data_IF_490835112617
#
_entry.id   IF_490835112617
#
_cell.length_a   1.000
_cell.length_b   1.000
_cell.length_c   1.000
_cell.angle_alpha   90.00
_cell.angle_beta   90.00
_cell.angle_gamma   90.00
#
_symmetry.space_group_name_H-M   'P 1'
#
loop_
_entity.id
_entity.type
_entity.pdbx_description
1 polymer ?
#
# COMPACT_ATOMS: atom_id res chain seq x y z
N UNK A 1 -161.38 -169.46 22.86
CA UNK A 1 -160.44 -169.16 22.13
C UNK A 1 -160.42 -168.58 20.75
N UNK A 2 -158.94 -168.80 20.55
CA UNK A 2 -157.70 -169.38 20.55
C UNK A 2 -156.38 -168.05 20.45
N UNK A 3 -155.16 -168.55 20.27
CA UNK A 3 -153.99 -168.17 20.03
C UNK A 3 -153.27 -167.92 18.45
N UNK A 4 -152.71 -167.28 18.18
CA UNK A 4 -151.54 -166.44 18.84
C UNK A 4 -150.91 -165.03 18.12
N UNK A 5 -149.68 -164.80 17.84
CA UNK A 5 -148.43 -164.65 18.38
C UNK A 5 -147.70 -163.51 18.87
N UNK A 6 -146.55 -163.48 19.38
CA UNK A 6 -145.85 -162.39 19.83
C UNK A 6 -144.54 -162.04 18.99
N UNK A 7 -143.89 -160.69 18.64
CA UNK A 7 -142.66 -160.48 17.68
C UNK A 7 -142.05 -159.24 17.67
N UNK A 8 -142.82 -158.25 17.64
CA UNK A 8 -142.29 -157.37 16.97
C UNK A 8 -141.55 -155.62 17.84
N UNK A 9 -141.96 -156.03 19.04
CA UNK A 9 -141.74 -154.39 19.98
C UNK A 9 -140.29 -154.16 20.10
N UNK A 10 -139.65 -154.85 20.29
CA UNK A 10 -137.98 -154.28 21.08
C UNK A 10 -137.35 -153.74 20.25
N UNK A 11 -137.52 -153.89 18.95
CA UNK A 11 -136.18 -153.57 17.91
C UNK A 11 -136.07 -151.89 17.76
N UNK A 12 -137.48 -151.44 18.06
CA UNK A 12 -137.51 -149.69 17.59
C UNK A 12 -137.24 -148.98 18.35
N UNK A 13 -137.32 -149.33 19.94
CA UNK A 13 -136.87 -148.71 20.94
C UNK A 13 -135.58 -148.18 21.55
N UNK A 14 -134.54 -149.47 21.24
CA UNK A 14 -133.59 -149.32 21.03
C UNK A 14 -132.69 -148.15 19.92
N UNK A 15 -133.49 -148.36 19.02
CA UNK A 15 -132.88 -147.30 17.72
C UNK A 15 -133.11 -145.62 18.25
N UNK A 16 -134.23 -145.35 18.30
CA UNK A 16 -134.83 -144.09 18.90
C UNK A 16 -134.29 -143.81 20.18
N UNK A 17 -133.63 -144.53 20.95
CA UNK A 17 -132.62 -144.24 22.06
C UNK A 17 -131.03 -144.02 21.74
N UNK A 18 -130.55 -144.77 20.91
CA UNK A 18 -129.51 -144.34 20.56
C UNK A 18 -129.27 -143.37 19.56
N UNK A 19 -130.39 -143.12 19.17
CA UNK A 19 -130.62 -141.65 17.99
C UNK A 19 -130.05 -140.29 19.06
N UNK A 20 -130.91 -140.80 19.72
CA UNK A 20 -131.14 -139.55 20.78
C UNK A 20 -129.54 -139.26 22.01
N UNK A 21 -129.06 -140.24 21.99
CA UNK A 21 -127.32 -140.20 22.60
C UNK A 21 -126.57 -139.90 21.42
N UNK A 22 -126.54 -140.34 20.28
CA UNK A 22 -125.89 -139.49 19.25
C UNK A 22 -126.06 -138.23 18.97
N UNK A 23 -127.09 -137.71 19.31
CA UNK A 23 -127.49 -136.23 19.61
C UNK A 23 -127.28 -135.53 20.33
N UNK A 24 -127.12 -136.13 21.90
CA UNK A 24 -126.64 -135.08 22.81
C UNK A 24 -125.31 -135.53 22.68
N UNK A 25 -124.50 -136.15 22.46
CA UNK A 25 -122.97 -136.42 22.32
C UNK A 25 -122.48 -135.13 21.44
N UNK A 26 -123.20 -135.22 19.79
CA UNK A 26 -122.92 -133.94 18.91
C UNK A 26 -123.14 -132.48 19.86
N UNK A 27 -124.35 -132.48 20.59
CA UNK A 27 -124.48 -131.19 20.51
C UNK A 27 -123.49 -131.00 21.93
N UNK A 28 -122.77 -131.87 22.90
CA UNK A 28 -122.38 -131.48 23.79
C UNK A 28 -120.51 -131.36 23.06
N UNK A 29 -120.36 -132.06 22.08
CA UNK A 29 -119.33 -132.36 21.16
C UNK A 29 -119.18 -130.55 20.57
N UNK A 30 -120.19 -130.21 19.84
CA UNK A 30 -120.19 -128.80 19.31
C UNK A 30 -120.41 -127.55 20.56
N UNK A 31 -120.64 -128.02 21.75
CA UNK A 31 -120.49 -127.13 22.60
C UNK A 31 -119.47 -126.79 23.28
N UNK A 32 -118.36 -128.28 23.23
CA UNK A 32 -116.88 -128.30 23.73
C UNK A 32 -115.87 -126.81 22.65
N UNK A 33 -116.08 -127.76 21.57
CA UNK A 33 -115.72 -127.25 20.33
C UNK A 33 -115.69 -126.17 20.11
N UNK A 34 -116.94 -125.37 20.31
CA UNK A 34 -117.20 -123.84 20.58
C UNK A 34 -116.23 -123.03 21.37
N UNK A 35 -116.50 -124.17 22.74
CA UNK A 35 -115.98 -123.15 23.78
C UNK A 35 -114.16 -123.44 23.63
N UNK A 36 -113.61 -124.10 23.46
CA UNK A 36 -112.17 -124.50 22.64
C UNK A 36 -111.99 -123.20 21.85
N UNK A 37 -112.94 -123.33 20.73
CA UNK A 37 -112.40 -122.24 19.40
C UNK A 37 -112.52 -120.73 20.32
N UNK A 38 -113.97 -120.29 21.36
CA UNK A 38 -113.84 -119.26 21.99
C UNK A 38 -112.77 -118.30 22.90
N UNK A 39 -112.81 -120.14 23.57
CA UNK A 39 -111.01 -119.88 24.78
C UNK A 39 -110.13 -119.65 23.95
N UNK A 40 -109.71 -120.33 22.47
CA UNK A 40 -108.17 -120.16 21.72
C UNK A 40 -108.42 -118.70 20.96
N UNK A 41 -109.75 -118.09 20.91
CA UNK A 41 -109.69 -116.77 20.41
C UNK A 41 -109.57 -115.66 21.50
N UNK A 42 -110.40 -115.96 22.90
CA UNK A 42 -109.95 -115.13 23.73
C UNK A 42 -108.17 -115.03 24.34
N UNK A 43 -107.91 -116.34 23.92
CA UNK A 43 -106.34 -116.01 24.36
C UNK A 43 -105.39 -115.51 23.73
N UNK A 44 -105.76 -115.56 21.79
CA UNK A 44 -104.99 -114.98 21.08
C UNK A 44 -105.65 -113.20 21.03
N UNK A 45 -106.84 -112.64 21.35
CA UNK A 45 -106.85 -111.53 21.90
C UNK A 45 -106.03 -110.86 22.63
N UNK A 46 -106.04 -111.85 23.84
CA UNK A 46 -105.24 -111.32 25.17
C UNK A 46 -103.89 -111.31 24.78
N UNK A 47 -102.92 -112.15 24.15
CA UNK A 47 -102.09 -112.22 23.47
C UNK A 47 -101.82 -110.67 22.70
N UNK A 48 -102.72 -110.61 21.61
CA UNK A 48 -102.54 -109.69 20.65
C UNK A 48 -102.37 -108.54 21.43
N UNK A 49 -103.22 -107.97 22.10
CA UNK A 49 -103.53 -107.20 23.22
C UNK A 49 -102.22 -106.73 24.01
N UNK A 50 -101.71 -107.76 25.07
CA UNK A 50 -100.27 -107.66 25.83
C UNK A 50 -99.17 -107.26 24.55
N UNK A 51 -99.28 -108.02 23.37
CA UNK A 51 -98.14 -107.70 22.85
C UNK A 51 -98.39 -105.98 21.96
N UNK A 52 -99.38 -105.70 21.70
CA UNK A 52 -99.37 -104.49 21.09
C UNK A 52 -99.06 -103.24 22.40
N UNK A 53 -100.02 -103.59 23.86
CA UNK A 53 -99.32 -103.02 24.68
C UNK A 53 -97.93 -102.80 24.98
N UNK A 54 -97.25 -104.28 25.02
CA UNK A 54 -95.46 -103.76 25.50
C UNK A 54 -95.33 -103.34 24.43
N UNK A 55 -95.68 -103.17 22.88
CA UNK A 55 -95.21 -102.20 21.72
C UNK A 55 -95.43 -101.10 21.99
N UNK A 56 -96.21 -100.71 22.21
CA UNK A 56 -96.63 -99.11 22.80
C UNK A 56 -96.02 -99.04 23.88
N UNK A 57 -95.87 -99.52 25.01
CA UNK A 57 -94.96 -98.94 26.16
C UNK A 57 -93.43 -98.91 25.61
N UNK A 58 -93.11 -100.00 24.40
CA UNK A 58 -91.84 -99.41 24.30
C UNK A 58 -91.60 -98.42 23.06
N UNK A 59 -92.69 -98.09 22.34
CA UNK A 59 -92.55 -96.69 21.31
C UNK A 59 -92.37 -95.68 22.57
N UNK A 60 -93.78 -95.35 23.49
CA UNK A 60 -93.35 -94.85 24.64
C UNK A 60 -92.32 -94.26 25.20
N UNK A 61 -91.67 -95.35 25.45
CA UNK A 61 -89.98 -95.50 26.04
C UNK A 61 -89.21 -94.52 25.38
N UNK A 62 -88.98 -95.08 24.21
CA UNK A 62 -88.22 -94.43 22.83
C UNK A 62 -88.21 -92.87 22.95
N UNK A 63 -89.99 -92.72 22.61
CA UNK A 63 -90.49 -91.48 22.32
C UNK A 63 -89.61 -90.75 23.33
N UNK A 64 -90.18 -90.99 24.82
CA UNK A 64 -89.48 -89.88 25.93
C UNK A 64 -87.92 -89.69 25.75
N UNK A 65 -87.21 -91.23 26.06
CA UNK A 65 -85.94 -90.83 26.13
C UNK A 65 -85.16 -90.43 24.83
N UNK A 66 -86.13 -90.30 23.56
CA UNK A 66 -85.69 -89.42 22.76
C UNK A 66 -86.05 -87.73 22.87
N UNK A 67 -87.15 -87.78 23.25
CA UNK A 67 -87.44 -86.46 23.69
C UNK A 67 -86.84 -85.79 24.79
N UNK A 68 -86.18 -86.53 25.96
CA UNK A 68 -85.09 -86.02 26.57
C UNK A 68 -83.77 -85.72 26.42
N UNK A 69 -83.37 -86.48 25.24
CA UNK A 69 -82.15 -86.65 25.14
C UNK A 69 -82.38 -85.03 23.39
N UNK A 70 -83.41 -84.57 23.04
CA UNK A 70 -83.56 -83.60 21.87
C UNK A 70 -83.49 -82.41 23.34
N UNK A 71 -84.43 -82.73 24.14
CA UNK A 71 -84.22 -81.61 24.82
C UNK A 71 -82.77 -81.05 25.85
N UNK A 72 -82.54 -82.05 26.01
CA UNK A 72 -81.04 -81.30 26.26
C UNK A 72 -79.91 -81.23 25.45
N UNK A 73 -79.88 -81.72 24.32
CA UNK A 73 -79.29 -80.85 23.11
C UNK A 73 -79.39 -79.03 22.80
N UNK A 74 -81.25 -79.26 23.10
CA UNK A 74 -81.53 -77.96 22.70
C UNK A 74 -81.16 -77.25 23.82
N UNK A 75 -81.35 -77.32 24.99
CA UNK A 75 -80.49 -76.63 26.23
C UNK A 75 -78.98 -76.44 26.21
N UNK A 76 -78.64 -77.40 26.03
CA UNK A 76 -77.02 -77.31 25.63
C UNK A 76 -76.73 -76.16 24.52
N UNK A 77 -76.98 -76.47 23.49
CA UNK A 77 -77.01 -75.66 22.36
C UNK A 77 -77.51 -74.23 22.71
N UNK A 78 -78.98 -74.24 23.35
CA UNK A 78 -78.87 -72.21 24.02
C UNK A 78 -77.62 -72.27 25.12
N UNK A 79 -77.22 -72.19 25.98
CA UNK A 79 -76.39 -71.93 27.11
C UNK A 79 -75.15 -71.71 25.63
N UNK A 80 -74.93 -72.49 24.48
CA UNK A 80 -73.75 -72.18 24.03
C UNK A 80 -73.78 -71.50 23.51
N UNK A 81 -75.18 -71.13 22.67
CA UNK A 81 -75.63 -69.83 22.26
C UNK A 81 -75.08 -68.35 22.88
N UNK A 82 -75.59 -68.54 24.21
CA UNK A 82 -75.86 -67.45 25.08
C UNK A 82 -74.44 -67.40 25.60
N UNK A 83 -73.55 -68.18 25.76
CA UNK A 83 -72.12 -68.22 26.32
C UNK A 83 -71.75 -67.12 24.90
N UNK A 84 -71.53 -68.00 24.00
CA UNK A 84 -70.78 -67.25 22.94
C UNK A 84 -71.25 -65.44 22.32
N UNK A 85 -72.47 -65.38 22.55
CA UNK A 85 -73.25 -63.92 22.23
C UNK A 85 -72.89 -63.25 23.76
N UNK A 86 -72.91 -63.93 24.83
CA UNK A 86 -72.06 -62.95 25.98
C UNK A 86 -70.69 -62.67 25.91
N UNK A 87 -69.68 -63.65 25.42
CA UNK A 87 -68.46 -63.34 24.99
C UNK A 87 -68.42 -62.28 24.01
N UNK A 88 -69.57 -61.97 22.80
CA UNK A 88 -68.85 -61.81 22.00
C UNK A 88 -69.60 -60.27 22.47
N UNK A 89 -70.72 -59.80 23.10
CA UNK A 89 -71.31 -58.61 23.62
C UNK A 89 -69.87 -57.69 24.90
N UNK A 90 -69.52 -58.43 25.37
CA UNK A 90 -68.37 -58.48 26.37
C UNK A 90 -67.32 -57.97 25.35
N UNK A 91 -66.65 -58.35 24.53
CA UNK A 91 -65.68 -57.93 23.88
C UNK A 91 -65.25 -57.41 22.25
N UNK A 92 -66.54 -57.58 21.82
CA UNK A 92 -66.93 -56.39 20.55
C UNK A 92 -66.23 -55.16 20.84
N UNK A 93 -67.07 -54.56 21.97
CA UNK A 93 -66.68 -52.85 22.43
C UNK A 93 -65.38 -52.65 22.56
N UNK A 94 -64.49 -53.56 23.11
CA UNK A 94 -63.14 -53.16 23.78
C UNK A 94 -62.23 -54.13 22.20
N UNK A 95 -62.24 -54.50 21.49
CA UNK A 95 -61.93 -55.17 20.25
C UNK A 95 -61.99 -53.84 18.72
N UNK A 96 -63.30 -52.96 19.02
CA UNK A 96 -63.11 -51.87 18.25
C UNK A 96 -62.38 -50.80 18.97
N UNK A 97 -62.41 -50.32 20.08
CA UNK A 97 -61.72 -49.99 20.59
C UNK A 97 -60.32 -50.00 20.17
N UNK A 98 -59.56 -51.17 20.95
CA UNK A 98 -58.49 -51.48 20.02
C UNK A 98 -57.94 -51.53 18.96
N UNK A 99 -59.02 -52.12 17.72
CA UNK A 99 -58.70 -51.53 16.28
C UNK A 99 -58.46 -50.11 16.00
N UNK A 100 -59.27 -49.25 16.74
CA UNK A 100 -59.17 -48.00 16.79
C UNK A 100 -57.87 -47.29 17.53
N UNK A 101 -57.35 -47.37 18.25
CA UNK A 101 -56.17 -46.86 19.10
C UNK A 101 -55.05 -47.16 18.25
N UNK A 102 -54.99 -48.93 17.48
CA UNK A 102 -54.28 -49.50 16.54
C UNK A 102 -53.74 -48.48 15.64
N UNK A 103 -54.84 -48.51 14.53
CA UNK A 103 -54.99 -47.36 13.68
C UNK A 103 -54.48 -45.86 13.63
N UNK A 104 -54.65 -45.80 15.35
CA UNK A 104 -54.00 -44.32 15.56
C UNK A 104 -52.36 -44.33 15.93
N UNK A 105 -52.32 -45.39 16.30
CA UNK A 105 -50.88 -45.60 16.45
C UNK A 105 -49.86 -45.36 15.20
N UNK A 106 -50.20 -46.17 14.35
CA UNK A 106 -49.66 -46.72 13.15
C UNK A 106 -49.85 -45.40 12.58
N UNK A 107 -50.64 -44.42 12.88
CA UNK A 107 -50.71 -42.96 11.68
C UNK A 107 -49.97 -42.30 12.55
N UNK A 108 -49.40 -41.93 14.10
CA UNK A 108 -48.71 -41.21 14.41
C UNK A 108 -47.24 -41.56 14.44
N UNK A 109 -46.88 -42.67 14.51
CA UNK A 109 -45.83 -43.62 13.99
C UNK A 109 -45.28 -43.34 13.06
N UNK A 110 -45.89 -43.52 11.92
CA UNK A 110 -45.64 -42.72 10.27
C UNK A 110 -45.16 -41.57 10.22
N UNK A 111 -46.24 -40.93 10.88
CA UNK A 111 -45.75 -38.96 11.23
C UNK A 111 -44.68 -38.74 11.86
N UNK A 112 -44.39 -39.46 13.03
CA UNK A 112 -43.15 -39.24 14.02
C UNK A 112 -41.92 -39.67 12.85
N UNK A 113 -42.20 -40.57 12.11
CA UNK A 113 -41.12 -40.99 11.33
C UNK A 113 -40.63 -40.00 10.52
N UNK A 114 -41.74 -39.23 9.51
CA UNK A 114 -41.91 -37.97 8.77
C UNK A 114 -40.93 -37.17 9.46
N UNK A 115 -41.77 -36.71 10.68
CA UNK A 115 -40.66 -35.55 11.44
C UNK A 115 -39.60 -35.36 12.04
N UNK A 116 -38.73 -37.13 11.91
CA UNK A 116 -37.70 -37.02 12.41
C UNK A 116 -37.08 -36.66 11.47
N UNK A 117 -37.40 -37.73 10.12
CA UNK A 117 -36.69 -37.34 8.72
C UNK A 117 -36.20 -35.72 8.52
N UNK A 118 -37.36 -34.85 8.35
CA UNK A 118 -37.61 -33.88 8.19
C UNK A 118 -36.40 -32.83 9.85
N UNK A 119 -36.25 -33.36 10.86
CA UNK A 119 -35.49 -32.57 11.76
C UNK A 119 -34.21 -32.85 11.39
N UNK A 120 -33.71 -34.46 10.76
CA UNK A 120 -32.49 -34.85 10.18
C UNK A 120 -31.90 -33.84 9.04
N UNK A 121 -32.99 -33.69 8.12
CA UNK A 121 -32.70 -32.87 7.50
C UNK A 121 -32.36 -31.76 7.28
N UNK A 122 -33.13 -31.21 8.41
CA UNK A 122 -33.03 -29.32 8.81
C UNK A 122 -31.52 -29.35 9.78
N UNK A 123 -31.25 -30.15 10.64
CA UNK A 123 -30.07 -30.27 11.55
C UNK A 123 -28.49 -30.46 10.21
N UNK A 124 -28.82 -31.34 9.52
CA UNK A 124 -27.70 -31.36 8.50
C UNK A 124 -27.76 -30.14 7.89
N UNK A 125 -28.36 -29.66 7.20
CA UNK A 125 -28.65 -27.95 6.89
C UNK A 125 -27.53 -26.90 7.53
N UNK A 126 -28.50 -27.18 8.79
CA UNK A 126 -27.89 -26.51 9.99
C UNK A 126 -26.51 -26.39 10.09
N UNK A 127 -26.05 -27.67 9.85
CA UNK A 127 -24.15 -27.92 10.10
C UNK A 127 -23.75 -27.71 8.62
N UNK A 128 -23.90 -27.69 7.61
CA UNK A 128 -23.52 -27.49 6.61
C UNK A 128 -23.74 -25.66 6.10
N UNK A 129 -24.63 -25.39 6.78
CA UNK A 129 -24.63 -23.48 6.74
C UNK A 129 -23.52 -22.85 7.53
N UNK A 130 -23.27 -23.47 9.21
CA UNK A 130 -22.31 -23.27 9.94
C UNK A 130 -21.16 -23.35 9.43
N UNK A 131 -20.86 -24.67 8.76
CA UNK A 131 -19.00 -24.88 7.81
C UNK A 131 -19.29 -23.81 7.25
N UNK A 132 -20.06 -23.17 6.24
CA UNK A 132 -19.76 -22.36 5.26
C UNK A 132 -19.61 -20.90 5.66
N UNK A 133 -20.33 -20.25 6.75
CA UNK A 133 -20.12 -19.16 7.64
C UNK A 133 -18.81 -19.11 8.04
N UNK A 134 -18.17 -19.98 9.00
CA UNK A 134 -16.96 -20.28 9.06
C UNK A 134 -15.48 -20.51 8.69
N UNK A 135 -16.45 -21.09 7.42
CA UNK A 135 -15.31 -21.02 6.38
C UNK A 135 -15.02 -19.69 5.78
N UNK A 136 -15.85 -18.98 4.97
CA UNK A 136 -16.58 -17.50 5.05
C UNK A 136 -15.23 -16.18 5.83
N UNK A 137 -16.04 -16.51 7.51
CA UNK A 137 -15.66 -16.02 8.22
C UNK A 137 -13.43 -16.11 8.03
N UNK A 138 -13.18 -17.32 8.08
CA UNK A 138 -11.85 -17.45 8.20
C UNK A 138 -11.06 -17.07 6.66
N UNK A 139 -11.95 -16.77 5.64
CA UNK A 139 -11.34 -16.14 4.79
C UNK A 139 -11.34 -14.98 4.24
N UNK A 140 -12.21 -14.11 4.96
CA UNK A 140 -12.67 -12.67 5.38
C UNK A 140 -11.78 -12.18 6.32
N UNK A 141 -11.20 -12.81 7.55
CA UNK A 141 -9.89 -12.18 8.36
C UNK A 141 -8.99 -12.42 7.61
N UNK A 142 -8.58 -13.94 6.54
CA UNK A 142 -7.38 -13.71 6.23
C UNK A 142 -6.87 -12.44 4.96
N UNK A 143 -8.33 -12.19 4.36
CA UNK A 143 -8.08 -11.16 3.32
C UNK A 143 -7.95 -10.12 3.80
N UNK A 144 -8.65 -9.87 4.98
CA UNK A 144 -8.23 -8.15 5.59
C UNK A 144 -7.17 -8.23 6.17
N UNK A 145 -6.36 -9.71 6.45
CA UNK A 145 -4.90 -9.54 7.29
C UNK A 145 -4.33 -9.42 6.00
N UNK A 146 -3.90 -9.66 4.73
CA UNK A 146 -3.41 -9.47 3.67
C UNK A 146 -3.41 -8.26 3.24
N UNK A 147 -4.91 -6.83 3.26
CA UNK A 147 -4.68 -6.03 2.63
C UNK A 147 -4.24 -4.89 3.86
N UNK A 148 -4.31 -5.27 5.44
CA UNK A 148 -3.38 -4.82 6.28
C UNK A 148 -2.03 -4.43 6.48
N UNK A 149 -1.26 -6.05 5.72
CA UNK A 149 0.19 -5.92 5.98
C UNK A 149 0.62 -5.15 4.70
N UNK A 150 -0.29 -5.31 3.65
CA UNK A 150 0.01 -4.30 2.07
C UNK A 150 0.09 -2.81 2.53
N UNK A 151 -1.01 -2.53 2.71
CA UNK A 151 -1.28 -1.18 3.45
C UNK A 151 -0.38 -0.63 4.00
N UNK A 152 0.17 -1.21 5.17
CA UNK A 152 1.31 -1.25 5.60
C UNK A 152 2.58 -1.14 5.49
N UNK A 153 2.83 -1.63 4.27
CA UNK A 153 4.19 -1.52 3.86
C UNK A 153 4.45 -0.70 3.03
N UNK A 154 3.47 -0.01 2.07
CA UNK A 154 2.76 0.85 1.04
C UNK A 154 2.93 2.54 2.27
N UNK A 155 2.66 2.38 3.30
CA UNK A 155 2.84 3.23 4.21
C UNK A 155 4.54 3.77 4.75
N UNK A 156 5.18 2.63 4.80
CA UNK A 156 6.60 2.43 5.40
C UNK A 156 7.35 3.37 3.90
N UNK A 157 6.71 2.21 2.56
CA UNK A 157 7.27 3.25 1.25
C UNK A 157 7.10 4.43 1.39
N UNK A 158 5.86 4.92 1.40
CA UNK A 158 5.89 6.41 1.36
C UNK A 158 6.58 7.53 2.23
N UNK A 159 6.69 6.35 3.93
CA UNK A 159 7.43 7.50 4.51
C UNK A 159 8.75 7.47 4.61
N UNK A 160 9.40 6.71 3.58
CA UNK A 160 10.77 6.49 2.99
C UNK A 160 10.78 7.48 2.13
N UNK A 161 10.26 7.43 1.28
CA UNK A 161 10.06 7.94 -0.21
C UNK A 161 10.10 9.65 0.12
N UNK A 162 8.85 10.01 1.51
CA UNK A 162 8.79 11.51 1.90
C UNK A 162 10.03 11.81 2.17
N UNK A 163 10.88 11.19 3.49
CA UNK A 163 12.28 11.17 3.64
C UNK A 163 13.16 12.01 3.20
N UNK A 164 13.50 11.00 1.88
CA UNK A 164 14.23 11.17 0.86
C UNK A 164 14.21 12.37 -0.16
N UNK A 165 12.75 12.89 -0.03
CA UNK A 165 12.24 13.93 -0.90
C UNK A 165 12.43 14.99 -0.44
N UNK A 166 12.88 14.97 1.05
CA UNK A 166 12.89 15.99 1.50
C UNK A 166 14.48 16.59 2.19
N UNK A 167 14.83 15.60 1.81
CA UNK A 167 16.44 15.42 2.01
C UNK A 167 17.07 15.93 0.94
N UNK A 168 16.41 15.06 -0.20
CA UNK A 168 17.27 16.04 -1.68
C UNK A 168 16.61 17.22 -2.20
N UNK A 169 15.61 17.80 -1.11
CA UNK A 169 14.98 19.25 -1.25
C UNK A 169 16.06 20.34 -0.59
N UNK A 170 16.33 19.68 0.31
CA UNK A 170 17.47 20.45 1.65
C UNK A 170 18.81 20.39 1.02
N UNK A 171 18.97 19.18 0.42
CA UNK A 171 20.59 19.37 -0.29
C UNK A 171 20.66 20.62 -1.47
N UNK A 172 19.86 20.31 -2.35
CA UNK A 172 19.18 21.43 -3.54
C UNK A 172 19.10 22.79 -3.07
N UNK A 173 18.03 22.73 -2.09
CA UNK A 173 18.49 24.46 -1.34
C UNK A 173 19.98 24.65 -1.15
N UNK A 174 20.12 23.68 -0.09
CA UNK A 174 21.71 23.95 0.24
C UNK A 174 22.79 24.29 -0.54
N UNK A 175 22.92 23.94 -2.23
CA UNK A 175 23.49 23.66 -3.02
C UNK A 175 23.28 25.26 -3.62
N UNK A 176 22.33 25.76 -3.84
CA UNK A 176 21.58 26.84 -4.73
C UNK A 176 22.17 28.17 -3.91
N UNK A 177 21.92 27.89 -2.22
CA UNK A 177 22.08 29.31 -1.72
C UNK A 177 23.62 29.48 -1.37
N UNK A 178 24.32 28.20 -1.66
CA UNK A 178 25.94 28.07 -1.77
C UNK A 178 26.50 29.01 -3.06
N UNK A 179 25.67 28.01 -4.45
CA UNK A 179 26.04 28.78 -5.18
C UNK A 179 25.82 30.32 -5.30
N UNK A 180 24.31 30.87 -4.95
CA UNK A 180 24.21 31.96 -5.04
C UNK A 180 25.06 33.19 -4.21
N UNK A 181 25.64 32.66 -3.41
CA UNK A 181 26.75 33.08 -2.21
C UNK A 181 28.41 33.79 -2.99
N UNK A 182 28.47 32.33 -3.39
CA UNK A 182 29.87 32.31 -4.56
C UNK A 182 29.55 33.31 -5.34
N UNK A 183 29.13 32.92 -6.17
CA UNK A 183 28.70 33.87 -7.14
C UNK A 183 28.64 35.17 -7.02
N UNK A 184 27.64 35.81 -6.09
CA UNK A 184 27.38 37.30 -5.79
C UNK A 184 29.12 37.49 -5.11
N UNK A 185 29.32 36.82 -4.28
CA UNK A 185 30.87 37.02 -4.04
C UNK A 185 32.06 37.40 -4.85
N UNK A 186 32.24 36.65 -6.31
CA UNK A 186 32.84 36.52 -7.40
C UNK A 186 32.27 37.77 -8.38
N UNK A 187 30.97 37.95 -8.82
CA UNK A 187 30.39 39.23 -8.90
C UNK A 187 30.99 40.80 -8.70
N UNK A 188 31.29 40.11 -7.36
CA UNK A 188 31.20 41.92 -6.39
C UNK A 188 32.76 42.31 -6.73
N UNK A 189 33.85 40.71 -6.61
CA UNK A 189 35.11 41.46 -6.76
C UNK A 189 35.65 41.98 -8.29
N UNK A 190 34.86 40.55 -9.32
CA UNK A 190 35.35 41.51 -10.25
C UNK A 190 34.87 42.53 -10.62
N UNK A 191 33.61 43.18 -10.44
CA UNK A 191 33.14 44.59 -10.12
C UNK A 191 34.20 45.35 -9.80
N UNK A 192 34.86 44.91 -8.81
CA UNK A 192 35.70 45.92 -8.34
C UNK A 192 37.40 46.01 -9.22
N UNK A 193 37.92 44.86 -9.57
CA UNK A 193 38.40 44.57 -10.31
C UNK A 193 38.17 45.85 -11.77
N UNK A 194 37.04 45.54 -12.80
CA UNK A 194 36.99 46.53 -13.62
C UNK A 194 36.67 47.96 -13.28
N UNK A 195 35.92 48.64 -12.12
CA UNK A 195 36.39 49.62 -11.57
C UNK A 195 37.88 50.37 -11.30
N UNK A 196 39.00 49.41 -11.03
CA UNK A 196 40.03 49.61 -11.02
C UNK A 196 40.80 49.61 -12.57
N UNK A 197 40.79 49.20 -13.28
CA UNK A 197 40.54 48.96 -14.70
C UNK A 197 40.59 49.97 -15.88
N UNK A 198 38.91 50.50 -15.17
CA UNK A 198 38.30 51.95 -15.92
C UNK A 198 38.66 53.04 -15.18
N UNK A 199 39.86 53.23 -13.73
CA UNK A 199 40.82 54.04 -13.19
C UNK A 199 41.59 54.24 -13.56
N UNK A 200 42.40 53.01 -13.88
CA UNK A 200 43.86 52.96 -14.61
C UNK A 200 43.63 53.67 -15.97
N UNK A 201 42.50 53.16 -17.19
CA UNK A 201 42.26 53.73 -18.32
C UNK A 201 41.85 55.53 -18.35
N UNK A 202 40.94 55.49 -17.53
CA UNK A 202 40.79 57.20 -17.18
C UNK A 202 41.94 58.26 -16.79
N UNK A 203 42.57 57.56 -15.91
CA UNK A 203 44.15 58.10 -15.54
C UNK A 203 44.81 58.34 -16.45
N UNK A 204 45.41 57.41 -17.48
CA UNK A 204 46.38 57.42 -18.62
C UNK A 204 45.63 58.26 -19.78
N UNK A 205 44.55 58.40 -19.93
CA UNK A 205 43.90 59.37 -20.74
C UNK A 205 43.78 60.50 -20.23
N UNK A 206 44.19 61.12 -19.06
CA UNK A 206 44.18 62.16 -18.63
C UNK A 206 45.89 62.16 -18.38
N UNK A 207 46.64 61.78 -18.36
CA UNK A 207 48.39 61.86 -18.13
C UNK A 207 48.69 62.27 -20.26
N UNK A 208 47.91 61.49 -21.15
CA UNK A 208 48.45 61.23 -22.36
C UNK A 208 47.60 62.67 -23.13
N UNK A 209 47.14 63.84 -22.20
CA UNK A 209 46.79 64.95 -22.47
C UNK A 209 48.08 66.17 -22.44
N UNK A 210 48.96 66.00 -21.38
CA UNK A 210 50.16 66.56 -21.11
C UNK A 210 51.37 65.88 -22.07
N UNK A 211 51.44 65.05 -22.35
CA UNK A 211 52.68 64.13 -23.33
C UNK A 211 52.58 65.02 -24.57
N UNK A 212 53.78 64.75 -25.03
CA UNK A 212 54.03 65.27 -25.99
C UNK A 212 53.43 64.59 -27.30
N UNK A 213 53.69 65.39 -29.06
CA UNK A 213 53.27 64.68 -29.90
C UNK A 213 54.31 63.40 -29.86
N UNK A 214 55.62 63.78 -30.22
CA UNK A 214 57.02 62.87 -30.04
C UNK A 214 56.39 61.80 -28.73
N UNK A 215 56.11 61.59 -27.85
CA UNK A 215 55.61 60.42 -26.69
C UNK A 215 54.18 60.03 -26.92
N UNK A 216 53.56 60.46 -28.04
CA UNK A 216 52.55 59.78 -28.38
C UNK A 216 52.53 59.00 -29.42
N UNK A 217 53.35 59.50 -30.23
CA UNK A 217 53.51 58.63 -31.81
C UNK A 217 55.05 57.50 -31.22
N UNK A 218 55.53 57.71 -30.64
CA UNK A 218 56.53 56.94 -29.78
C UNK A 218 56.56 57.19 -28.64
N UNK A 219 56.24 55.70 -27.80
CA UNK A 219 56.12 56.07 -26.21
C UNK A 219 57.28 55.42 -25.82
N UNK A 220 58.04 54.36 -26.86
CA UNK A 220 59.39 53.98 -26.00
C UNK A 220 60.23 54.18 -26.93
N UNK A 221 61.20 55.00 -26.71
CA UNK A 221 62.35 55.12 -27.13
C UNK A 221 63.33 53.89 -27.05
N UNK A 222 63.83 53.50 -28.10
CA UNK A 222 65.43 52.80 -28.30
C UNK A 222 66.49 53.72 -27.89
N UNK A 223 67.05 52.50 -27.25
CA UNK A 223 68.95 52.99 -26.84
C UNK A 223 69.56 53.37 -27.94
N UNK A 224 70.11 54.17 -28.35
CA UNK A 224 71.37 55.13 -28.71
C UNK A 224 72.98 54.66 -28.54
N UNK A 225 73.23 54.25 -27.46
CA UNK A 225 73.95 53.74 -26.52
C UNK A 225 74.65 52.53 -27.70
N UNK A 226 76.11 52.58 -28.57
CA UNK A 226 76.64 51.22 -28.89
C UNK A 226 76.95 50.09 -27.48
N UNK A 227 76.94 48.84 -27.84
CA UNK A 227 77.40 47.79 -27.14
C UNK A 227 78.12 48.07 -26.65
N UNK A 228 78.96 48.46 -26.71
CA UNK A 228 80.83 49.18 -25.82
C UNK A 228 80.04 50.49 -24.50
N UNK A 229 79.09 50.92 -25.05
CA UNK A 229 78.90 52.18 -23.79
C UNK A 229 77.89 51.46 -22.88
N UNK A 230 76.95 50.13 -23.69
CA UNK A 230 75.91 49.31 -22.59
C UNK A 230 77.07 48.86 -21.79
N UNK A 231 77.96 48.27 -21.75
CA UNK A 231 78.90 47.14 -21.05
C UNK A 231 79.61 47.84 -19.89
N UNK A 232 79.89 48.96 -20.51
CA UNK A 232 81.05 50.41 -19.76
C UNK A 232 79.85 50.75 -18.80
N UNK A 233 78.85 51.19 -19.02
CA UNK A 233 77.54 51.92 -18.18
C UNK A 233 77.33 50.18 -17.08
N UNK A 234 77.11 49.32 -17.54
CA UNK A 234 76.87 48.33 -16.17
C UNK A 234 78.13 47.74 -15.45
N UNK A 235 79.37 48.02 -16.04
CA UNK A 235 80.67 47.66 -15.22
C UNK A 235 80.69 49.29 -14.31
N UNK A 236 79.95 50.27 -14.49
CA UNK A 236 79.71 51.53 -13.40
C UNK A 236 78.81 51.73 -12.32
N UNK A 237 77.79 51.06 -12.86
CA UNK A 237 76.45 50.73 -11.52
C UNK A 237 76.35 49.43 -11.12
N UNK A 238 77.33 48.76 -10.29
CA UNK A 238 77.27 47.17 -10.00
C UNK A 238 76.18 46.88 -9.33
N UNK A 239 75.15 47.85 -8.95
CA UNK A 239 74.08 47.74 -7.49
C UNK A 239 73.41 46.55 -7.79
N UNK A 240 73.52 45.06 -7.61
CA UNK A 240 72.52 44.40 -7.76
C UNK A 240 71.63 44.21 -6.83
N UNK A 241 70.25 44.23 -7.13
CA UNK A 241 68.94 44.83 -6.21
C UNK A 241 68.80 43.76 -5.13
N UNK A 242 68.44 43.98 -3.92
CA UNK A 242 68.45 43.51 -3.11
C UNK A 242 67.45 42.27 -3.00
N UNK A 243 67.21 40.49 -2.69
CA UNK A 243 66.97 39.62 -2.84
C UNK A 243 65.18 40.00 -2.46
N UNK A 244 64.63 40.77 -1.41
CA UNK A 244 63.92 40.99 -1.74
C UNK A 244 62.68 42.29 -3.09
N UNK A 245 63.53 42.94 -3.12
CA UNK A 245 63.99 43.90 -4.25
C UNK A 245 63.69 43.20 -5.68
N UNK A 246 64.38 42.56 -5.78
CA UNK A 246 64.17 41.52 -6.79
C UNK A 246 62.84 40.45 -6.97
N UNK A 247 62.34 40.28 -5.76
CA UNK A 247 61.03 39.21 -6.03
C UNK A 247 59.88 40.59 -6.05
N UNK A 248 60.04 41.59 -5.49
CA UNK A 248 59.11 42.49 -6.32
C UNK A 248 59.42 43.24 -8.10
N UNK A 249 60.56 42.82 -8.47
CA UNK A 249 60.24 42.96 -9.54
C UNK A 249 60.06 42.13 -10.55
N UNK A 250 60.03 40.88 -9.97
CA UNK A 250 59.36 39.69 -10.60
C UNK A 250 57.86 39.92 -10.98
N UNK A 251 57.40 40.22 -9.82
CA UNK A 251 55.65 40.97 -9.98
C UNK A 251 55.60 42.03 -11.34
N UNK A 252 56.51 42.85 -10.84
CA UNK A 252 56.15 43.92 -12.11
C UNK A 252 57.08 44.27 -13.62
N UNK A 253 57.65 42.84 -13.71
CA UNK A 253 58.85 42.75 -15.10
C UNK A 253 57.74 43.29 -16.26
N UNK A 254 56.46 43.16 -16.44
CA UNK A 254 55.92 43.74 -17.45
C UNK A 254 55.98 45.20 -17.62
N UNK A 255 56.17 45.73 -16.51
CA UNK A 255 56.45 47.65 -16.64
C UNK A 255 57.23 48.21 -17.09
N UNK A 256 58.43 47.74 -17.31
CA UNK A 256 59.82 48.33 -17.66
C UNK A 256 59.59 49.19 -18.13
N UNK A 257 58.65 49.40 -19.67
CA UNK A 257 58.49 50.04 -20.57
C UNK A 257 57.40 51.58 -20.16
N UNK A 258 56.85 51.24 -18.71
CA UNK A 258 56.01 51.81 -18.13
C UNK A 258 57.45 53.22 -17.20
N UNK A 259 58.45 52.30 -17.05
CA UNK A 259 59.26 52.54 -16.04
C UNK A 259 60.27 53.95 -16.84
N UNK A 260 60.60 53.20 -18.27
CA UNK A 260 61.67 53.93 -19.22
C UNK A 260 60.58 55.53 -19.45
N UNK A 261 59.61 55.36 -19.58
CA UNK A 261 58.89 56.40 -20.35
C UNK A 261 58.74 57.45 -18.87
N UNK A 262 58.24 56.94 -17.54
CA UNK A 262 58.35 57.45 -16.28
C UNK A 262 59.93 58.25 -16.08
N UNK A 263 60.98 57.65 -16.10
CA UNK A 263 62.62 58.10 -16.18
C UNK A 263 62.77 58.87 -17.21
N UNK A 264 62.32 58.98 -18.27
CA UNK A 264 62.50 60.10 -19.20
C UNK A 264 61.83 61.45 -18.86
N UNK A 265 60.57 61.21 -18.72
CA UNK A 265 60.13 62.78 -18.09
C UNK A 265 60.25 63.09 -17.17
N UNK A 266 60.71 62.08 -15.64
CA UNK A 266 61.34 62.86 -14.61
C UNK A 266 62.64 63.62 -14.63
N UNK A 267 63.37 63.26 -15.55
CA UNK A 267 64.67 63.72 -16.09
C UNK A 267 64.33 65.25 -16.96
N UNK A 268 63.78 65.04 -17.73
CA UNK A 268 63.22 66.15 -18.58
C UNK A 268 62.73 67.22 -17.65
N UNK A 269 61.92 66.98 -16.78
CA UNK A 269 61.28 68.05 -15.85
C UNK A 269 62.60 68.43 -15.20
N UNK A 270 63.71 67.64 -14.58
CA UNK A 270 64.93 68.02 -13.81
C UNK A 270 65.50 68.70 -14.55
N UNK A 271 65.99 69.12 -15.96
CA UNK A 271 66.92 69.76 -16.92
C UNK A 271 65.67 70.71 -16.99
N UNK A 272 64.35 71.21 -17.10
CA UNK A 272 63.74 72.40 -16.71
C UNK A 272 63.47 72.62 -15.46
N UNK A 273 64.38 72.26 -14.66
CA UNK A 273 64.07 73.32 -13.65
C UNK A 273 65.43 73.44 -13.52
N UNK A 274 66.38 72.64 -13.99
CA UNK A 274 67.95 73.56 -13.44
C UNK A 274 67.64 74.69 -14.96
N UNK A 275 67.73 74.20 -15.95
CA UNK A 275 67.47 75.31 -17.28
C UNK A 275 66.51 76.92 -16.40
N UNK A 276 65.94 76.84 -16.21
CA UNK A 276 64.96 77.83 -15.78
C UNK A 276 65.57 78.23 -14.43
N UNK A 277 66.48 77.78 -13.39
CA UNK A 277 67.54 78.69 -12.77
C UNK A 277 68.51 79.20 -12.96
N UNK A 278 68.89 78.81 -14.49
CA UNK A 278 70.25 79.18 -15.17
C UNK A 278 69.53 80.41 -15.68
N UNK A 279 67.98 80.76 -16.13
CA UNK A 279 67.66 81.62 -16.80
C UNK A 279 67.48 82.57 -15.93
N UNK A 280 67.35 82.64 -14.76
CA UNK A 280 66.85 83.26 -13.89
C UNK A 280 68.22 83.67 -13.22
N UNK A 281 69.05 83.25 -12.93
CA UNK A 281 70.51 83.80 -12.98
C UNK A 281 71.12 84.92 -13.58
N UNK A 282 70.69 84.19 -15.09
CA UNK A 282 71.22 85.19 -16.47
C UNK A 282 70.31 86.77 -16.79
N UNK A 283 68.94 86.58 -16.16
CA UNK A 283 67.64 87.91 -15.70
C UNK A 283 68.13 88.66 -14.80
N UNK A 284 68.96 87.94 -14.03
CA UNK A 284 69.42 88.51 -12.70
C UNK A 284 70.20 89.63 -13.24
N UNK A 285 71.60 88.85 -13.55
CA UNK A 285 73.32 89.20 -14.31
C UNK A 285 72.57 90.33 -15.06
N UNK A 286 71.66 90.40 -16.12
CA UNK A 286 71.34 91.45 -16.82
C UNK A 286 70.21 92.47 -16.62
N UNK A 287 69.63 92.30 -15.50
CA UNK A 287 69.22 93.59 -15.32
C UNK A 287 70.31 94.07 -13.61
N UNK A 288 71.24 93.59 -13.54
CA UNK A 288 72.62 94.40 -12.90
C UNK A 288 73.38 95.25 -13.95
N UNK A 289 73.92 94.23 -15.02
CA UNK A 289 74.27 95.06 -15.80
C UNK A 289 73.58 95.94 -16.26
N UNK A 290 71.80 96.16 -17.02
CA UNK A 290 71.09 97.13 -17.10
C UNK A 290 71.02 98.57 -16.24
N UNK A 291 71.57 98.07 -15.19
CA UNK A 291 71.23 99.10 -13.84
C UNK A 291 72.63 99.67 -13.98
N UNK A 292 73.85 99.38 -14.19
CA UNK A 292 75.17 99.38 -13.78
C UNK A 292 75.54 100.67 -15.64
N UNK A 293 74.99 100.24 -16.59
CA UNK A 293 74.71 100.75 -17.67
C UNK A 293 73.55 102.30 -17.35
N UNK A 294 72.75 101.98 -17.09
CA UNK A 294 71.67 103.24 -16.48
C UNK A 294 73.17 104.38 -15.45
N UNK A 295 73.56 103.94 -14.68
CA UNK A 295 74.04 104.45 -13.62
C UNK A 295 75.21 104.95 -14.08
N UNK A 296 75.85 104.85 -15.13
CA UNK A 296 77.27 104.74 -15.80
C UNK A 296 76.94 106.19 -17.07
N UNK A 297 75.64 106.22 -16.89
CA UNK A 297 75.21 107.28 -18.38
C UNK A 297 74.39 108.15 -17.38
N UNK A 298 73.24 107.66 -16.72
CA UNK A 298 72.85 108.64 -15.51
C UNK A 298 73.71 109.40 -14.43
N UNK A 299 73.86 111.03 -14.19
CA UNK A 299 74.28 111.30 -13.10
C UNK A 299 73.50 111.09 -12.05
N UNK A 300 73.29 110.61 -10.82
CA UNK A 300 72.78 110.15 -9.38
C UNK A 300 73.63 110.20 -8.51
N UNK A 301 72.44 110.59 -7.42
CA UNK A 301 73.44 110.77 -5.69
C UNK A 301 73.67 109.28 -5.34
N UNK A 302 73.29 107.99 -5.94
CA UNK A 302 73.45 106.86 -5.72
C UNK A 302 74.82 106.21 -6.29
N UNK A 303 74.90 106.89 -7.82
CA UNK A 303 76.44 106.75 -8.62
C UNK A 303 77.25 108.12 -7.80
N UNK A 304 77.14 109.14 -7.61
CA UNK A 304 78.16 110.11 -7.22
C UNK A 304 78.52 109.17 -5.61
N UNK A 305 78.07 108.68 -5.05
CA UNK A 305 78.19 107.84 -3.96
C UNK A 305 79.02 106.65 -3.42
N UNK A 306 79.51 105.85 -4.99
CA UNK A 306 79.94 104.56 -5.41
C UNK A 306 80.80 104.67 -5.99
N UNK A 307 82.32 103.99 -6.25
CA UNK A 307 83.39 103.80 -7.23
C UNK A 307 82.99 104.25 -8.38
N UNK A 308 83.36 105.31 -8.60
CA UNK A 308 82.57 106.02 -10.38
C UNK A 308 84.12 106.57 -10.80
N UNK A 309 83.74 106.31 -12.61
CA UNK A 309 85.02 106.65 -13.21
C UNK A 309 85.03 108.60 -13.13
N UNK A 310 84.00 109.33 -12.81
CA UNK A 310 83.74 110.46 -12.92
C UNK A 310 84.37 111.67 -11.68
N UNK A 311 84.60 110.65 -10.65
CA UNK A 311 85.69 111.41 -9.69
C UNK A 311 87.00 110.83 -10.30
N UNK A 312 88.29 111.83 -10.94
CA UNK A 312 89.59 111.15 -10.68
C UNK A 312 90.54 112.52 -9.71
N UNK A 313 91.16 112.08 -9.21
CA UNK A 313 92.04 112.97 -8.00
C UNK A 313 92.98 112.61 -8.51
N UNK A 314 94.20 113.58 -8.69
CA UNK A 314 95.72 113.21 -8.22
C UNK A 314 95.82 112.68 -9.82
N UNK A 315 95.20 112.44 -11.24
CA UNK A 315 95.70 111.44 -12.36
C UNK A 315 95.57 110.33 -12.29
N UNK A 316 94.76 109.34 -10.80
CA UNK A 316 94.44 107.91 -10.90
C UNK A 316 92.70 107.97 -10.75
N UNK A 317 92.53 106.82 -11.19
CA UNK A 317 90.78 106.68 -11.61
C UNK A 317 90.36 105.92 -9.97
N UNK A 318 89.66 105.83 -9.43
CA UNK A 318 88.96 104.97 -8.77
C UNK A 318 88.58 103.58 -9.12
N UNK A 319 88.23 103.80 -10.38
CA UNK A 319 87.65 102.34 -10.72
C UNK A 319 89.16 101.41 -11.48
N UNK A 320 88.86 99.74 -10.82
CA UNK A 320 89.92 99.48 -11.51
C UNK A 320 90.28 99.02 -12.73
N UNK A 321 91.50 98.95 -13.62
CA UNK A 321 91.39 98.52 -15.11
C UNK A 321 90.95 97.41 -15.27
N UNK A 322 90.15 97.12 -16.12
CA UNK A 322 89.58 95.92 -16.72
C UNK A 322 90.27 95.42 -17.38
N UNK A 323 91.02 94.43 -16.89
CA UNK A 323 91.90 93.30 -17.51
C UNK A 323 90.41 92.67 -18.80
N UNK A 324 91.42 93.21 -20.30
CA UNK A 324 90.72 92.27 -21.30
C UNK A 324 90.24 90.68 -20.73
N UNK A 325 89.30 90.27 -21.02
CA UNK A 325 89.20 89.24 -21.07
C UNK A 325 89.25 88.06 -21.85
N UNK A 326 90.30 87.10 -20.75
CA UNK A 326 91.33 86.06 -20.89
C UNK A 326 90.76 85.18 -22.27
N UNK A 327 91.37 85.08 -23.52
CA UNK A 327 90.72 84.14 -24.71
C UNK A 327 91.80 82.46 -24.22
N UNK A 328 90.98 82.10 -23.08
CA UNK A 328 91.39 80.88 -22.37
C UNK A 328 89.89 80.12 -23.76
N UNK A 329 90.76 79.53 -24.46
CA UNK A 329 90.01 78.92 -25.73
C UNK A 329 89.25 77.68 -25.38
N UNK A 330 87.95 77.69 -26.49
CA UNK A 330 87.12 76.67 -26.99
C UNK A 330 86.30 75.73 -25.59
N UNK A 331 86.12 76.56 -25.01
CA UNK A 331 84.59 75.78 -24.46
C UNK A 331 84.17 75.38 -25.11
N UNK A 332 83.94 74.00 -25.25
CA UNK A 332 83.16 72.83 -26.29
C UNK A 332 81.86 73.28 -25.71
N UNK A 333 80.77 73.10 -26.92
CA UNK A 333 79.64 73.27 -26.97
C UNK A 333 79.01 72.88 -25.43
N UNK A 334 78.24 73.07 -24.54
CA UNK A 334 77.73 73.04 -23.49
C UNK A 334 77.37 71.32 -23.88
N UNK A 335 78.24 70.20 -23.26
CA UNK A 335 77.59 68.82 -23.81
C UNK A 335 76.11 68.24 -23.67
N UNK A 336 74.81 68.33 -24.67
CA UNK A 336 74.00 67.95 -24.74
C UNK A 336 73.84 67.10 -24.37
N UNK A 337 73.55 66.77 -22.49
CA UNK A 337 73.04 65.90 -21.97
C UNK A 337 71.86 64.87 -22.55
N UNK A 338 72.05 63.94 -23.16
CA UNK A 338 71.06 63.12 -23.89
C UNK A 338 70.10 62.58 -23.11
N UNK A 339 69.00 63.22 -22.67
CA UNK A 339 68.05 62.97 -21.56
C UNK A 339 67.45 61.43 -21.61
N UNK A 340 67.66 61.18 -23.24
CA UNK A 340 67.10 59.84 -23.95
C UNK A 340 68.16 58.26 -23.17
N UNK A 341 69.33 58.63 -23.29
CA UNK A 341 70.29 57.52 -22.83
C UNK A 341 70.28 57.72 -21.27
N UNK A 342 70.44 58.99 -20.70
CA UNK A 342 70.32 58.84 -18.97
C UNK A 342 69.02 58.35 -18.75
N UNK A 343 68.03 58.18 -19.51
CA UNK A 343 66.40 57.18 -18.97
C UNK A 343 66.56 56.01 -19.36
N UNK A 344 67.84 55.44 -19.77
CA UNK A 344 67.99 54.21 -20.38
C UNK A 344 69.44 53.47 -19.07
N UNK A 345 70.09 54.15 -18.59
CA UNK A 345 70.68 54.08 -17.60
C UNK A 345 70.95 54.19 -16.69
N UNK A 346 69.88 55.13 -16.08
CA UNK A 346 68.57 55.15 -14.94
C UNK A 346 67.49 54.18 -15.15
N UNK A 347 67.90 52.89 -15.21
CA UNK A 347 67.11 51.64 -14.52
C UNK A 347 65.88 51.75 -13.47
N UNK A 348 66.54 52.45 -12.56
CA UNK A 348 65.59 52.10 -11.19
C UNK A 348 65.70 53.36 -11.16
N UNK A 349 64.70 54.25 -10.43
CA UNK A 349 64.66 55.27 -9.37
C UNK A 349 63.20 54.38 -8.69
N UNK A 350 63.12 54.47 -6.88
CA UNK A 350 62.56 53.66 -6.09
C UNK A 350 62.68 54.93 -4.70
#
# INVERSE_FOLDING_TARGET
MRLPTPGLVSRKAIIDQHEKEIHYLQDVFMAMEQNYVDSEYESKLEFQSMWDDLKNKNLEEKHFLRLQLENIVEDLWRRFQDALKNYTEATEDRKIAFEALKVKDEKSSKEIEMQMKRIQKLQEAISTLKGKISAHSRESEYQNQCIRNDKELVHVQLRRLKAQRTEARSASQKSLVKLTLESNATLKTLKKIVEKGEKILKLAEICRKFETEEEKVLPFYSSVLTPKEQEEVERQNPEEPTEELAKVMVDYSGMENFWKRYNKVKLEVLSLEHRRGQLLDISGKLREMLKQYLDGISVSDEVLSQLNPLFIVNHRSNVPQLSSPDQSGDKRPPTTYNIIEAAHIVSHIL
#
